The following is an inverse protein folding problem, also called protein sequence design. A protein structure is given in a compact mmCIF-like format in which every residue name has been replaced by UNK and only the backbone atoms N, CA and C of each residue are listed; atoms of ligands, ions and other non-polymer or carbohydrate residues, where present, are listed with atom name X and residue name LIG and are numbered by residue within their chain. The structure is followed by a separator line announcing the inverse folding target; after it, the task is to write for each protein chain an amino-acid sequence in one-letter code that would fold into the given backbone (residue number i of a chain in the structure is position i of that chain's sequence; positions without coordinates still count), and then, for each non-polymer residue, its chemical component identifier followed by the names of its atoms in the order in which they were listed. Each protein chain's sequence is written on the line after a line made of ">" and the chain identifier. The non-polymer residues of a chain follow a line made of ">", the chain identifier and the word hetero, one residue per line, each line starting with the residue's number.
data_IF_161481412037
#
_entry.id   IF_161481412037
#
_cell.length_a   1.000
_cell.length_b   1.000
_cell.length_c   1.000
_cell.angle_alpha   90.00
_cell.angle_beta   90.00
_cell.angle_gamma   90.00
#
_symmetry.space_group_name_H-M   'P 1'
#
loop_
_entity.id
_entity.type
_entity.pdbx_description
1 polymer ?
#
# COMPACT_ATOMS: atom_id res chain seq x y z
N UNK A 1 -17.34 5.16 -17.94
CA UNK A 1 -16.42 3.19 -17.83
C UNK A 1 -17.47 2.20 -18.31
N UNK A 2 -16.59 1.78 -19.82
CA UNK A 2 -17.09 0.87 -20.26
C UNK A 2 -17.15 -0.65 -19.26
N UNK A 3 -17.26 -1.76 -20.20
CA UNK A 3 -17.65 -3.23 -19.74
C UNK A 3 -16.15 -3.65 -18.82
N UNK A 4 -15.21 -3.45 -19.87
CA UNK A 4 -14.05 -4.42 -19.44
C UNK A 4 -13.67 -3.31 -18.16
N UNK A 5 -13.30 -1.99 -18.22
CA UNK A 5 -13.54 -1.01 -16.99
C UNK A 5 -13.69 -1.60 -15.37
N UNK A 6 -14.99 -1.60 -16.27
CA UNK A 6 -16.01 -2.13 -14.46
C UNK A 6 -15.49 -3.45 -14.04
N UNK A 7 -14.84 -4.24 -15.23
CA UNK A 7 -14.67 -6.14 -14.79
C UNK A 7 -13.37 -5.89 -13.86
N UNK A 8 -11.67 -4.45 -14.52
CA UNK A 8 -11.25 -4.34 -14.56
C UNK A 8 -10.98 -3.72 -12.77
N UNK A 9 -12.32 -2.96 -12.21
CA UNK A 9 -12.26 -2.73 -10.92
C UNK A 9 -13.17 -3.60 -10.13
N UNK A 10 -13.71 -4.25 -10.42
CA UNK A 10 -14.15 -5.42 -9.48
C UNK A 10 -13.46 -6.40 -9.38
N UNK A 11 -12.15 -6.90 -10.16
CA UNK A 11 -10.95 -7.59 -9.82
C UNK A 11 -9.76 -7.02 -9.16
N UNK A 12 -9.62 -5.58 -9.41
CA UNK A 12 -9.13 -5.10 -8.76
C UNK A 12 -9.13 -4.47 -7.01
N UNK A 13 -10.45 -4.55 -7.06
CA UNK A 13 -11.24 -4.97 -5.41
C UNK A 13 -11.24 -6.09 -4.69
N UNK A 14 -11.64 -7.13 -5.65
CA UNK A 14 -11.11 -8.78 -4.55
C UNK A 14 -9.52 -8.67 -4.10
N UNK A 15 -8.88 -8.90 -5.22
CA UNK A 15 -7.44 -8.30 -5.18
C UNK A 15 -6.93 -7.63 -3.94
N UNK A 16 -7.41 -6.48 -4.01
CA UNK A 16 -7.02 -5.23 -2.67
C UNK A 16 -7.58 -5.97 -1.41
N UNK A 17 -9.08 -6.66 -1.63
CA UNK A 17 -9.72 -7.24 -0.10
C UNK A 17 -8.33 -8.43 0.15
N UNK A 18 -7.99 -9.40 -0.80
CA UNK A 18 -7.57 -10.57 -0.67
C UNK A 18 -5.76 -9.92 0.21
N UNK A 19 -5.55 -9.15 -0.30
CA UNK A 19 -3.94 -8.55 -0.09
C UNK A 19 -3.85 -8.08 0.94
N UNK A 20 -4.76 -7.31 1.54
CA UNK A 20 -5.74 -6.52 2.79
C UNK A 20 -5.80 -7.84 4.12
N UNK A 21 -6.30 -8.21 3.76
CA UNK A 21 -6.45 -9.40 4.71
C UNK A 21 -5.02 -10.42 4.82
N UNK A 22 -4.38 -10.35 3.95
CA UNK A 22 -3.12 -10.91 4.04
C UNK A 22 -1.88 -9.92 4.99
N UNK A 23 -2.14 -8.87 4.50
CA UNK A 23 -1.59 -7.75 5.46
C UNK A 23 -1.45 -7.39 6.74
N UNK A 24 -3.24 -7.80 7.18
CA UNK A 24 -3.79 -7.62 8.39
C UNK A 24 -3.00 -8.58 9.17
N UNK A 25 -3.29 -9.58 8.72
CA UNK A 25 -3.58 -11.44 9.41
C UNK A 25 -1.74 -11.82 9.64
N UNK A 26 -0.72 -11.53 8.55
CA UNK A 26 0.35 -11.56 8.71
C UNK A 26 1.26 -11.21 9.92
N UNK A 27 1.14 -10.20 10.55
CA UNK A 27 1.90 -9.90 11.35
C UNK A 27 1.62 -11.16 13.01
N UNK A 28 0.51 -11.64 12.81
CA UNK A 28 -0.02 -12.56 13.82
C UNK A 28 0.55 -13.80 14.32
N UNK A 29 1.71 -14.01 12.58
CA UNK A 29 2.89 -14.69 12.39
C UNK A 29 4.21 -14.68 12.90
N UNK A 30 3.94 -13.51 13.45
CA UNK A 30 5.30 -12.69 14.04
C UNK A 30 6.71 -12.92 13.23
N UNK A 31 7.44 -12.23 13.01
CA UNK A 31 8.37 -12.93 12.45
C UNK A 31 10.30 -13.96 13.16
N UNK A 32 9.45 -14.66 14.83
CA UNK A 32 10.18 -15.27 15.55
C UNK A 32 9.00 -16.75 15.70
N UNK A 33 7.76 -16.46 15.44
CA UNK A 33 7.30 -17.67 16.05
C UNK A 33 7.01 -18.76 14.25
N UNK A 34 6.35 -18.28 13.10
CA UNK A 34 5.76 -19.16 12.25
C UNK A 34 6.63 -18.08 11.01
N UNK A 35 8.38 -17.89 10.34
CA UNK A 35 8.66 -17.09 9.77
C UNK A 35 8.03 -17.58 8.36
N UNK A 36 7.86 -18.92 8.14
CA UNK A 36 7.59 -19.26 6.41
C UNK A 36 6.13 -18.75 6.27
N UNK A 37 5.14 -19.06 7.37
CA UNK A 37 4.08 -18.39 7.14
C UNK A 37 3.98 -16.70 7.11
N UNK A 38 4.49 -16.21 7.94
CA UNK A 38 4.77 -14.67 7.44
C UNK A 38 5.27 -14.35 6.33
N UNK A 39 6.53 -15.09 5.61
CA UNK A 39 6.64 -14.67 4.53
C UNK A 39 6.01 -14.91 3.22
N UNK A 40 5.20 -16.27 3.58
CA UNK A 40 4.17 -16.59 2.50
C UNK A 40 2.80 -15.35 2.72
N UNK A 41 2.38 -15.36 3.58
CA UNK A 41 1.50 -14.01 3.74
C UNK A 41 1.97 -12.67 2.71
N UNK A 42 2.77 -12.13 3.53
CA UNK A 42 4.07 -11.35 2.97
C UNK A 42 3.93 -10.85 1.70
N UNK A 43 4.25 -12.08 1.04
CA UNK A 43 4.57 -12.63 -0.30
C UNK A 43 2.95 -12.39 -1.45
N UNK A 44 1.79 -13.06 -1.27
CA UNK A 44 1.09 -13.05 -1.58
C UNK A 44 0.49 -11.53 -1.54
N UNK A 45 0.28 -10.79 0.28
CA UNK A 45 -0.51 -9.22 -0.07
C UNK A 45 0.33 -8.60 -1.05
N UNK A 46 2.04 -8.55 -0.85
CA UNK A 46 2.53 -7.65 -1.58
C UNK A 46 2.64 -7.59 -3.16
N UNK A 47 2.47 -9.27 -3.80
CA UNK A 47 2.28 -9.75 -4.82
C UNK A 47 0.96 -9.39 -5.54
N UNK A 48 0.01 -9.43 -4.57
CA UNK A 48 -1.43 -8.86 -5.10
C UNK A 48 -1.84 -7.15 -5.32
N UNK A 49 -0.78 -6.68 -4.87
CA UNK A 49 -0.48 -5.31 -4.40
C UNK A 49 -0.73 -4.41 -6.14
N UNK A 50 0.07 -5.35 -6.85
CA UNK A 50 0.77 -4.68 -8.39
C UNK A 50 -0.38 -4.76 -8.95
N UNK A 51 -1.69 -5.73 -9.22
CA UNK A 51 -2.65 -5.51 -10.16
C UNK A 51 -4.00 -4.28 -9.42
N UNK A 52 -3.31 -3.78 -8.53
CA UNK A 52 -4.08 -3.29 -7.90
C UNK A 52 -3.83 -1.29 -7.96
N UNK A 53 -2.31 -1.54 -8.14
CA UNK A 53 -1.37 -0.44 -8.78
C UNK A 53 -1.69 0.07 -9.93
N UNK A 54 -1.63 -1.20 -11.16
CA UNK A 54 -2.06 -0.79 -12.21
C UNK A 54 -3.44 -0.37 -12.53
N UNK A 55 -4.39 -0.90 -12.31
CA UNK A 55 -5.72 -0.62 -12.08
C UNK A 55 -5.71 0.85 -11.76
N UNK A 56 -5.43 1.41 -10.25
CA UNK A 56 -4.78 3.17 -9.94
C UNK A 56 -4.50 3.79 -10.98
N UNK A 57 -3.48 3.46 -11.65
CA UNK A 57 -2.61 3.85 -12.74
C UNK A 57 -3.33 4.76 -13.80
N UNK A 58 -4.34 3.61 -14.49
CA UNK A 58 -5.23 3.52 -15.60
C UNK A 58 -6.23 5.25 -15.05
N UNK A 59 -6.56 4.93 -13.90
CA UNK A 59 -7.86 5.88 -13.54
C UNK A 59 -6.76 7.20 -13.08
N UNK A 60 -6.21 7.33 -12.75
CA UNK A 60 -5.03 8.05 -12.59
C UNK A 60 -4.53 9.37 -13.37
N UNK A 61 -4.17 8.44 -14.64
CA UNK A 61 -3.45 9.10 -15.79
C UNK A 61 -4.29 10.14 -16.44
N UNK A 62 -5.53 10.03 -16.34
CA UNK A 62 -6.25 11.26 -17.57
C UNK A 62 -6.10 12.19 -17.05
N UNK A 63 -6.12 12.21 -15.61
CA UNK A 63 -6.40 13.55 -14.91
C UNK A 63 -5.24 14.18 -14.07
N UNK A 64 -3.83 13.31 -13.94
CA UNK A 64 -3.01 14.18 -13.35
C UNK A 64 -1.55 12.87 -13.95
N UNK A 65 -1.21 12.64 -15.16
CA UNK A 65 -0.20 11.88 -15.66
C UNK A 65 1.30 11.56 -14.92
N UNK A 66 1.54 13.04 -14.33
CA UNK A 66 3.04 13.12 -13.75
C UNK A 66 2.93 12.41 -12.44
N UNK A 67 1.63 12.17 -11.99
CA UNK A 67 0.86 12.11 -10.43
C UNK A 67 0.94 10.35 -10.60
N UNK A 68 0.20 10.37 -11.60
CA UNK A 68 0.01 8.95 -12.07
C UNK A 68 1.31 7.94 -12.06
N UNK A 69 1.97 8.18 -13.00
CA UNK A 69 3.46 7.80 -13.23
C UNK A 69 4.05 7.56 -11.76
N UNK A 70 4.38 8.39 -11.60
CA UNK A 70 4.97 8.55 -10.12
C UNK A 70 4.47 7.72 -9.15
N UNK A 71 3.04 7.76 -8.59
CA UNK A 71 2.62 7.02 -8.00
C UNK A 71 2.71 5.07 -8.26
N UNK A 72 2.92 4.83 -9.60
CA UNK A 72 2.91 3.62 -10.02
C UNK A 72 4.31 2.96 -9.93
N UNK A 73 5.33 4.03 -9.67
CA UNK A 73 6.54 3.64 -9.80
C UNK A 73 6.92 2.95 -7.93
N UNK A 74 6.39 4.21 -7.01
CA UNK A 74 6.66 4.37 -5.64
C UNK A 74 5.68 3.21 -5.31
N UNK A 75 4.69 2.85 -5.92
CA UNK A 75 3.64 1.74 -5.66
C UNK A 75 4.46 0.33 -5.85
N UNK A 76 5.12 0.06 -7.04
CA UNK A 76 5.84 -1.01 -7.45
C UNK A 76 7.28 -1.13 -6.48
N UNK A 77 7.78 -0.38 -6.01
CA UNK A 77 8.79 -0.03 -4.97
C UNK A 77 8.24 -0.52 -3.69
N UNK A 78 6.62 -0.39 -3.12
CA UNK A 78 6.02 -0.89 -2.41
C UNK A 78 6.19 -1.91 -2.10
N UNK A 79 5.61 -2.90 -3.14
CA UNK A 79 6.02 -4.48 -3.48
C UNK A 79 7.44 -5.13 -3.20
N UNK A 80 8.62 -4.80 -3.85
CA UNK A 80 9.67 -5.05 -4.29
C UNK A 80 10.13 -5.05 -2.85
N UNK A 81 10.41 -3.75 -2.49
CA UNK A 81 10.69 -3.26 -1.00
C UNK A 81 9.80 -3.98 0.56
N UNK A 82 8.86 -3.87 0.29
CA UNK A 82 7.82 -4.60 1.36
C UNK A 82 7.67 -6.04 0.94
N UNK A 83 8.53 -6.91 0.13
CA UNK A 83 8.49 -8.32 -0.11
C UNK A 83 9.75 -8.63 0.34
N UNK A 84 11.03 -7.54 0.28
CA UNK A 84 12.13 -7.78 0.66
C UNK A 84 12.34 -7.28 2.27
N UNK A 85 11.47 -6.54 2.47
CA UNK A 85 11.56 -6.23 4.30
C UNK A 85 10.63 -7.33 5.14
N UNK A 86 10.46 -8.00 3.96
CA UNK A 86 9.56 -9.30 4.46
C UNK A 86 10.22 -10.09 5.25
N UNK A 87 11.51 -10.51 4.30
CA UNK A 87 12.73 -11.52 4.44
C UNK A 87 13.71 -11.27 5.31
N UNK A 88 14.06 -9.72 5.01
CA UNK A 88 14.85 -8.65 5.76
C UNK A 88 14.84 -7.72 6.37
N UNK A 89 14.75 -7.57 7.88
CA UNK A 89 14.46 -6.77 8.66
C UNK A 89 15.49 -5.08 8.02
N UNK A 90 16.88 -5.35 7.40
CA UNK A 90 17.31 -4.29 7.60
C UNK A 90 17.11 -3.43 6.03
N UNK A 91 16.07 -3.79 5.76
CA UNK A 91 15.44 -3.41 4.08
C UNK A 91 13.94 -2.42 5.25
N UNK A 92 13.41 -2.47 6.10
CA UNK A 92 12.37 -1.85 6.71
C UNK A 92 12.28 -0.73 6.68
N UNK A 93 13.46 0.02 6.79
CA UNK A 93 13.39 1.82 6.71
C UNK A 93 13.34 1.90 4.87
N UNK A 94 14.00 0.97 4.43
CA UNK A 94 13.62 1.81 2.78
C UNK A 94 11.95 1.23 1.87
N UNK A 95 11.63 0.16 3.16
CA UNK A 95 10.07 -0.20 2.36
C UNK A 95 9.30 1.11 3.13
N UNK A 96 9.68 1.65 4.31
CA UNK A 96 8.52 2.59 4.87
C UNK A 96 8.76 3.94 4.07
N UNK A 97 10.19 3.99 3.76
CA UNK A 97 10.65 5.38 2.90
C UNK A 97 9.54 5.08 1.62
N UNK A 98 9.55 4.23 0.94
CA UNK A 98 8.77 3.99 -0.43
C UNK A 98 7.30 3.97 0.04
N UNK A 99 6.70 3.41 1.10
CA UNK A 99 5.51 3.44 1.07
C UNK A 99 4.93 5.11 1.20
N UNK A 100 5.66 6.06 2.50
CA UNK A 100 5.30 7.23 2.64
C UNK A 100 5.18 7.58 1.18
N UNK A 101 6.54 7.51 0.28
CA UNK A 101 6.12 8.20 -1.11
C UNK A 101 5.19 7.70 -1.99
N UNK A 102 4.55 6.93 -1.90
CA UNK A 102 3.38 6.04 -2.43
C UNK A 102 2.45 6.65 -2.18
N UNK A 103 1.71 6.40 -0.86
CA UNK A 103 0.85 7.49 -0.14
C UNK A 103 0.88 8.64 -0.10
N UNK A 104 1.54 9.35 -0.13
CA UNK A 104 1.93 11.08 -0.45
C UNK A 104 1.41 11.25 -1.47
N UNK A 105 1.77 10.65 -2.56
CA UNK A 105 1.35 10.40 -3.98
C UNK A 105 -0.13 10.44 -4.33
N UNK A 106 -0.06 9.36 -4.29
CA UNK A 106 -2.03 8.98 -4.06
C UNK A 106 -3.10 9.72 -3.32
N UNK A 107 -2.53 9.65 -1.79
CA UNK A 107 -3.36 10.45 -1.06
C UNK A 107 -3.52 11.66 -2.01
N UNK A 108 -2.16 13.02 -2.14
CA UNK A 108 -2.88 13.57 -2.58
C UNK A 108 -3.52 14.34 -3.88
N UNK A 109 -3.44 13.39 -4.64
CA UNK A 109 -3.99 13.11 -6.23
C UNK A 109 -5.08 12.89 -5.78
N UNK A 110 -5.57 12.18 -4.52
CA UNK A 110 -6.92 11.97 -4.02
C UNK A 110 -8.01 13.03 -4.07
N UNK A 111 -6.91 14.06 -2.84
CA UNK A 111 -7.80 14.98 -2.80
C UNK A 111 -8.31 16.15 -4.09
N UNK A 112 -6.65 16.16 -4.82
CA UNK A 112 -6.90 17.29 -5.90
C UNK A 112 -8.03 16.88 -6.83
N UNK A 113 -8.12 15.61 -7.36
CA UNK A 113 -8.92 15.05 -8.33
C UNK A 113 -10.28 14.33 -8.12
N UNK A 114 -10.35 13.92 -6.56
CA UNK A 114 -11.59 13.58 -6.61
C UNK A 114 -12.05 11.72 -6.82
N UNK A 115 -11.18 11.05 -7.72
CA UNK A 115 -11.17 9.70 -7.89
C UNK A 115 -11.41 9.19 -6.78
N UNK A 116 -11.18 9.10 -5.76
CA UNK A 116 -11.74 8.66 -4.74
C UNK A 116 -11.84 9.70 -3.29
N UNK A 117 -12.81 9.36 -2.37
CA UNK A 117 -13.19 10.41 -1.50
C UNK A 117 -11.87 11.08 -0.76
N UNK A 118 -12.25 12.43 -0.81
CA UNK A 118 -10.91 13.40 -0.58
C UNK A 118 -10.77 13.03 1.24
N UNK A 119 -11.36 13.00 1.85
CA UNK A 119 -11.55 12.30 3.02
C UNK A 119 -10.56 11.35 3.44
N UNK A 120 -10.30 9.97 2.44
CA UNK A 120 -9.34 8.66 2.61
C UNK A 120 -8.35 9.27 1.37
N UNK A 121 -8.01 10.57 0.66
CA UNK A 121 -6.82 11.05 -0.01
C UNK A 121 -5.86 11.39 1.09
N UNK A 122 -6.91 12.48 2.14
CA UNK A 122 -6.10 13.03 3.66
C UNK A 122 -5.55 12.36 4.24
N UNK A 123 -5.94 11.04 4.47
CA UNK A 123 -5.82 10.22 5.93
C UNK A 123 -4.53 9.12 5.36
N UNK A 124 -4.37 8.71 4.08
CA UNK A 124 -3.81 8.46 3.16
C UNK A 124 -2.58 9.14 3.06
N UNK A 125 -2.38 10.64 2.94
CA UNK A 125 -1.54 11.56 2.82
C UNK A 125 -0.92 11.25 4.48
N UNK A 126 -1.49 11.32 5.50
CA UNK A 126 -1.51 11.53 6.94
C UNK A 126 -0.72 10.01 7.31
N UNK A 127 -1.07 9.18 6.90
CA UNK A 127 0.18 7.95 6.78
C UNK A 127 1.23 8.12 6.27
N UNK A 128 1.14 8.68 5.44
CA UNK A 128 2.55 9.15 4.94
C UNK A 128 3.50 9.23 5.37
N UNK A 129 3.24 10.46 6.20
CA UNK A 129 4.11 11.17 7.18
C UNK A 129 4.17 10.20 8.44
N UNK A 130 3.77 9.63 8.91
CA UNK A 130 4.21 8.76 9.88
C UNK A 130 4.87 7.79 9.71
N UNK A 131 4.99 7.05 8.22
CA UNK A 131 6.25 6.94 7.50
C UNK A 131 7.34 7.73 7.02
N UNK A 132 7.43 8.38 6.66
CA UNK A 132 8.51 9.94 7.07
C UNK A 132 9.07 10.15 8.27
N UNK A 133 8.21 10.39 9.86
CA UNK A 133 8.53 10.63 10.85
C UNK A 133 9.59 9.37 11.27
N UNK A 134 8.98 8.16 10.98
CA UNK A 134 9.89 6.84 11.40
C UNK A 134 10.79 6.59 10.65
N UNK A 135 11.07 6.71 9.66
CA UNK A 135 12.58 6.57 8.91
C UNK A 135 13.46 7.85 9.33
N UNK A 136 12.74 9.02 9.36
CA UNK A 136 13.94 9.91 10.22
C UNK A 136 14.34 9.56 11.88
N UNK A 137 13.17 9.13 12.68
CA UNK A 137 13.73 8.30 13.63
C UNK A 137 14.82 7.62 13.90
N UNK A 138 14.60 6.80 12.81
CA UNK A 138 15.69 5.74 12.60
C UNK A 138 16.81 6.57 12.36
N UNK A 139 17.07 7.49 11.62
CA UNK A 139 18.38 8.04 11.00
C UNK A 139 18.89 8.67 12.02
N UNK A 140 17.93 9.08 12.98
CA UNK A 140 18.42 10.15 14.04
C UNK A 140 19.16 9.07 15.19
N UNK A 141 18.34 8.19 15.42
CA UNK A 141 18.60 7.15 16.63
C UNK A 141 19.08 5.97 16.56
N UNK A 142 18.98 5.61 15.42
CA UNK A 142 19.44 3.76 14.81
C UNK A 142 18.75 2.91 15.95
N UNK A 143 17.09 3.25 16.28
CA UNK A 143 16.77 2.59 16.85
C UNK A 143 15.62 1.63 15.74
N UNK A 144 16.22 0.31 15.88
CA UNK A 144 15.12 -0.22 15.22
C UNK A 144 13.85 -0.39 15.02
N UNK A 145 13.50 -0.37 13.43
CA UNK A 145 11.83 -0.48 12.95
C UNK A 145 10.94 -1.35 12.69
N UNK A 146 11.40 -2.54 13.36
CA UNK A 146 10.86 -4.08 13.24
C UNK A 146 9.58 -3.79 14.04
N UNK A 147 9.70 -3.23 15.41
CA UNK A 147 8.52 -3.05 16.07
C UNK A 147 7.35 -2.07 15.50
N UNK A 148 7.86 -0.94 14.91
CA UNK A 148 6.56 0.34 14.68
C UNK A 148 6.22 -0.32 12.74
N UNK A 149 7.27 -1.22 12.06
CA UNK A 149 6.45 -1.80 10.88
C UNK A 149 5.36 -2.80 10.99
N UNK A 150 5.30 -3.41 12.40
CA UNK A 150 3.85 -4.81 12.33
C UNK A 150 2.77 -3.94 12.40
N UNK A 151 2.86 -2.75 13.01
CA UNK A 151 1.50 -2.35 12.96
C UNK A 151 0.77 -1.57 11.67
N UNK A 152 1.90 -0.86 11.35
CA UNK A 152 1.91 -0.07 9.93
C UNK A 152 1.36 -1.17 8.93
N UNK A 153 2.06 -2.49 8.34
CA UNK A 153 1.03 -3.74 7.78
C UNK A 153 0.38 -4.06 8.01
N UNK A 154 -0.46 -3.99 9.36
CA UNK A 154 -1.70 -4.06 9.66
C UNK A 154 -2.24 -3.12 8.84
N UNK A 155 -2.30 -1.62 9.60
CA UNK A 155 -2.72 -0.32 8.80
C UNK A 155 -2.48 -0.49 7.51
N UNK A 156 -1.55 -0.84 6.85
CA UNK A 156 -1.90 -1.14 5.16
C UNK A 156 -2.87 -2.34 4.70
N UNK A 157 -3.02 -3.38 5.54
CA UNK A 157 -4.01 -4.40 5.08
C UNK A 157 -5.73 -3.62 5.38
N UNK A 158 -5.72 -2.81 6.41
CA UNK A 158 -7.12 -2.07 6.30
C UNK A 158 -7.44 -0.96 5.50
N UNK A 159 -6.34 -0.67 5.17
CA UNK A 159 -6.23 0.62 3.94
C UNK A 159 -6.84 -0.21 3.24
N UNK A 160 -6.14 -1.26 2.43
CA UNK A 160 -6.12 -1.81 1.37
C UNK A 160 -8.32 -2.83 1.09
N UNK A 161 -8.24 -2.81 2.72
CA UNK A 161 -9.50 -3.31 2.22
C UNK A 161 -10.38 -2.32 2.24
N UNK A 162 -10.00 -0.92 2.71
CA UNK A 162 -11.70 0.34 2.48
C UNK A 162 -11.25 0.64 0.92
N UNK A 163 -9.94 0.27 0.30
CA UNK A 163 -9.81 0.68 -1.00
C UNK A 163 -10.88 0.08 -1.58
N UNK A 164 -10.52 -1.39 -1.45
CA UNK A 164 -11.45 -2.77 -2.04
C UNK A 164 -13.21 -2.40 -1.95
N UNK A 165 -13.72 -1.84 -0.82
CA UNK A 165 -14.52 -1.31 -0.61
C UNK A 165 -15.57 0.09 -1.37
N UNK A 166 -13.94 1.05 -1.26
CA UNK A 166 -14.54 1.93 -2.74
C UNK A 166 -14.56 1.46 -4.45
N UNK A 167 -13.23 0.65 -4.80
CA UNK A 167 -13.47 0.09 -6.13
C UNK A 167 -13.96 -0.72 -6.14
N UNK A 168 -14.79 -1.89 -5.22
CA UNK A 168 -16.30 -2.17 -5.78
C UNK A 168 -17.24 -1.60 -5.97
N UNK A 169 -17.79 -0.58 -4.82
CA UNK A 169 -18.68 0.73 -5.26
C UNK A 169 -18.72 1.04 -6.72
N UNK A 170 -17.26 1.89 -6.80
CA UNK A 170 -17.19 2.31 -8.72
C UNK A 170 -17.30 1.37 -9.50
N UNK A 171 -16.87 0.55 -9.11
CA UNK A 171 -17.88 -0.70 -10.46
C UNK A 171 -18.82 -1.22 -10.49
N UNK A 172 -19.64 -0.90 -10.04
CA UNK A 172 -21.51 -1.06 -9.76
C UNK A 172 -21.77 -0.19 -11.03
#
# INVERSE_FOLDING_TARGET
>A
MDAYERIALRKAAAWAAVAGVCHFVAPLFAPGFYPSWYFALGAVGYGLLLPVIASLHVRHEPLRRSGAVLATIAGASVVTLGLGAAANIDLIPAALFVRGIWWWTIGKMWVETGVLPRAFGWLTAALAIVCFALVAAYALTGIPMSPPDLPLRMILGVWLIVLAGFLWRDAR
#
